data_IF_029953198004
#
_entry.id   IF_029953198004
#
_cell.length_a   1.000
_cell.length_b   1.000
_cell.length_c   1.000
_cell.angle_alpha   90.00
_cell.angle_beta   90.00
_cell.angle_gamma   90.00
#
_symmetry.space_group_name_H-M   'P 1'
#
loop_
_entity.id
_entity.type
_entity.pdbx_description
1 polymer ?
#
# COMPACT_ATOMS: atom_id res chain seq x y z
N UNK A 1 3.42 -12.84 -11.38
CA UNK A 1 2.04 -12.59 -12.74
C UNK A 1 2.10 -11.57 -13.09
N UNK A 2 1.48 -10.92 -14.07
CA UNK A 2 0.88 -9.66 -14.35
C UNK A 2 -0.09 -9.30 -13.65
N UNK A 3 -0.23 -8.87 -12.87
CA UNK A 3 -1.68 -8.19 -11.84
C UNK A 3 -2.45 -6.62 -12.55
N UNK A 4 -1.72 -6.12 -13.73
CA UNK A 4 -2.22 -5.06 -14.44
C UNK A 4 -2.33 -3.73 -13.17
N UNK A 5 -1.35 -4.13 -12.00
CA UNK A 5 -1.89 -2.73 -11.60
C UNK A 5 -1.11 -1.34 -11.42
N UNK A 6 0.00 -1.52 -12.53
CA UNK A 6 0.85 -0.42 -12.71
C UNK A 6 -0.19 0.79 -13.05
N UNK A 7 0.25 2.22 -13.12
CA UNK A 7 -0.92 3.52 -13.33
C UNK A 7 -1.63 3.38 -11.85
N UNK A 8 -2.74 1.91 -11.28
CA UNK A 8 -3.44 2.59 -10.52
C UNK A 8 -3.19 3.09 -8.91
N UNK A 9 -3.65 3.52 -8.41
CA UNK A 9 -3.81 4.29 -6.98
C UNK A 9 -4.56 3.15 -6.10
N UNK A 10 -4.11 2.66 -4.99
CA UNK A 10 -4.67 1.88 -3.87
C UNK A 10 -4.43 2.72 -2.78
N UNK A 11 -5.75 2.53 -1.87
CA UNK A 11 -5.82 3.05 -0.71
C UNK A 11 -5.74 2.07 0.29
N UNK A 12 -4.77 1.85 1.14
CA UNK A 12 -4.61 0.83 2.48
C UNK A 12 -4.92 1.42 4.03
N UNK A 13 -5.67 0.88 4.58
CA UNK A 13 -6.44 1.12 5.49
C UNK A 13 -5.77 0.47 6.83
N UNK A 14 -5.53 1.17 7.54
CA UNK A 14 -4.77 0.74 8.73
C UNK A 14 -3.26 -0.12 8.62
N UNK A 15 -2.38 0.77 7.56
CA UNK A 15 -1.36 0.60 7.20
C UNK A 15 0.24 1.07 7.87
N UNK A 16 0.28 1.63 8.94
CA UNK A 16 1.37 2.40 9.41
C UNK A 16 2.16 0.40 9.78
N UNK A 17 1.78 -0.25 9.94
CA UNK A 17 2.22 -1.58 10.39
C UNK A 17 1.51 -2.85 9.97
N UNK A 18 2.22 -4.15 10.52
CA UNK A 18 1.72 -5.41 10.40
C UNK A 18 1.31 -5.90 8.70
N UNK A 19 0.41 -6.30 8.48
CA UNK A 19 -0.66 -6.76 7.46
C UNK A 19 -0.84 -5.51 6.82
N UNK A 20 -1.37 -4.65 6.86
CA UNK A 20 -1.50 -3.29 6.10
C UNK A 20 -0.39 -2.79 5.49
N UNK A 21 0.75 -2.45 6.38
CA UNK A 21 1.93 -2.20 6.06
C UNK A 21 2.80 -3.05 4.99
N UNK A 22 2.26 -4.49 4.95
CA UNK A 22 2.91 -5.46 4.19
C UNK A 22 2.18 -5.82 2.76
N UNK A 23 0.71 -5.48 2.62
CA UNK A 23 0.00 -5.18 1.89
C UNK A 23 0.28 -3.86 0.64
N UNK A 24 0.11 -3.09 1.39
CA UNK A 24 0.51 -1.82 0.57
C UNK A 24 2.23 -2.09 0.06
N UNK A 25 3.02 -2.21 0.51
CA UNK A 25 4.38 -2.75 -0.09
C UNK A 25 4.57 -3.94 -1.41
N UNK A 26 3.56 -4.62 -0.84
CA UNK A 26 3.51 -5.66 -2.37
C UNK A 26 2.64 -5.03 -3.06
N UNK A 27 1.73 -4.27 -3.03
CA UNK A 27 0.77 -3.48 -3.90
C UNK A 27 1.82 -2.30 -4.55
N UNK A 28 2.57 -1.73 -4.08
CA UNK A 28 3.53 -0.96 -4.61
C UNK A 28 4.69 -1.72 -5.41
N UNK A 29 4.96 -2.78 -5.17
CA UNK A 29 5.86 -3.70 -5.47
C UNK A 29 5.33 -3.60 -7.46
N UNK A 30 3.96 -4.35 -7.31
CA UNK A 30 3.18 -4.40 -8.72
C UNK A 30 2.73 -3.37 -9.44
N UNK A 31 3.41 -2.15 -8.56
CA UNK A 31 3.56 -1.08 -9.71
C UNK A 31 2.44 0.34 -9.16
N UNK A 32 1.69 -0.18 -8.39
CA UNK A 32 0.22 0.65 -8.01
C UNK A 32 1.22 1.95 -6.94
N UNK A 33 0.48 3.42 -7.29
CA UNK A 33 0.55 4.39 -6.24
C UNK A 33 -0.06 3.59 -5.38
N UNK A 34 0.46 4.23 -4.01
CA UNK A 34 -0.16 3.31 -2.24
C UNK A 34 -0.55 4.92 -2.00
N UNK A 35 -1.63 4.81 -1.13
CA UNK A 35 -1.71 5.72 -0.38
C UNK A 35 -2.00 5.23 1.20
N UNK A 36 -1.54 5.28 1.80
CA UNK A 36 -1.25 4.89 3.24
C UNK A 36 -1.69 5.63 4.42
N UNK A 37 -2.82 5.18 5.57
CA UNK A 37 -3.31 5.85 6.75
C UNK A 37 -3.19 5.00 8.10
N UNK A 38 -2.47 5.85 8.97
CA UNK A 38 -1.91 6.02 10.64
C UNK A 38 -2.66 6.90 11.23
N UNK A 39 -2.80 6.62 12.72
CA UNK A 39 -3.24 7.37 13.61
C UNK A 39 -1.74 8.49 13.99
N UNK A 40 -0.91 7.93 14.07
CA UNK A 40 0.46 8.47 14.22
C UNK A 40 1.28 8.52 13.08
N UNK A 41 2.16 10.01 13.23
CA UNK A 41 2.64 10.87 11.73
C UNK A 41 4.06 10.36 11.77
N UNK A 42 4.46 9.74 12.83
CA UNK A 42 5.88 9.18 13.21
C UNK A 42 6.37 7.92 12.69
N UNK A 43 4.82 6.71 12.53
CA UNK A 43 4.83 5.66 12.24
C UNK A 43 4.68 5.03 11.09
#
# INVERSE_FOLDING_TARGET
>A
MDLGLNNKVAFVAASSQGLGKSVALELAREGASVVLCGRDLER
#
